data_IF_143540557821
#
_entry.id   IF_143540557821
#
_cell.length_a   1.000
_cell.length_b   1.000
_cell.length_c   1.000
_cell.angle_alpha   90.00
_cell.angle_beta   90.00
_cell.angle_gamma   90.00
#
_symmetry.space_group_name_H-M   'P 1'
#
loop_
_entity.id
_entity.type
_entity.pdbx_description
1 polymer ?
#
# COMPACT_ATOMS: atom_id res chain seq x y z
N UNK A 1 -1.28 13.68 0.95
CA UNK A 1 -0.92 12.87 -0.09
C UNK A 1 0.54 12.14 0.66
N UNK A 2 0.39 11.36 0.55
CA UNK A 2 2.01 10.49 0.93
C UNK A 2 2.60 10.51 -0.66
N UNK A 3 3.78 10.01 -0.87
CA UNK A 3 4.16 9.93 -1.89
C UNK A 3 5.75 8.99 -1.47
N UNK A 4 5.83 7.56 -0.87
CA UNK A 4 6.53 6.77 -0.87
C UNK A 4 7.05 7.21 0.45
N UNK A 5 6.38 7.49 1.70
CA UNK A 5 7.01 7.97 2.67
C UNK A 5 8.02 7.89 3.30
N UNK A 6 8.51 6.64 3.20
CA UNK A 6 9.13 5.77 4.18
C UNK A 6 10.92 5.39 3.42
N UNK A 7 10.47 5.77 2.07
CA UNK A 7 11.58 5.14 1.04
C UNK A 7 13.21 5.98 1.31
N UNK A 8 13.35 6.60 1.97
CA UNK A 8 14.47 7.84 2.24
C UNK A 8 14.96 7.32 3.19
N UNK A 9 13.84 6.60 4.33
CA UNK A 9 14.27 6.60 5.43
C UNK A 9 15.51 5.27 5.61
N UNK A 10 16.34 4.98 6.79
CA UNK A 10 16.79 4.24 7.48
C UNK A 10 16.01 2.86 8.37
N UNK A 11 15.94 1.79 7.91
CA UNK A 11 14.82 1.09 8.46
C UNK A 11 14.45 0.86 9.59
N UNK A 12 15.41 1.61 10.77
CA UNK A 12 14.98 1.82 11.69
C UNK A 12 13.85 2.93 12.48
N UNK A 13 13.60 3.47 11.62
CA UNK A 13 12.67 4.84 11.57
C UNK A 13 11.44 4.58 10.79
N UNK A 14 11.73 3.67 9.42
CA UNK A 14 10.28 3.54 9.20
C UNK A 14 8.92 3.53 10.00
N UNK A 15 8.90 2.11 11.29
CA UNK A 15 8.58 1.93 12.41
C UNK A 15 7.43 3.48 12.61
N UNK A 16 7.93 4.46 12.87
CA UNK A 16 7.61 5.87 13.61
C UNK A 16 6.75 6.47 12.75
N UNK A 17 7.48 6.39 11.45
CA UNK A 17 6.49 7.27 10.26
C UNK A 17 5.18 6.49 10.13
N UNK A 18 5.22 5.39 9.62
CA UNK A 18 4.21 4.33 9.89
C UNK A 18 2.97 4.35 10.40
N UNK A 19 3.45 4.79 12.05
CA UNK A 19 2.76 4.81 13.13
C UNK A 19 1.81 5.98 12.99
N UNK A 20 2.70 7.25 12.62
CA UNK A 20 2.13 8.51 12.58
C UNK A 20 0.66 8.02 11.39
N UNK A 21 1.07 8.07 10.20
CA UNK A 21 0.57 8.18 9.23
C UNK A 21 -0.85 6.74 9.50
N UNK A 22 -0.64 5.80 10.14
CA UNK A 22 -2.01 5.26 10.40
C UNK A 22 -2.52 5.49 11.83
N UNK A 23 -2.24 6.80 12.49
CA UNK A 23 -2.96 7.94 13.49
C UNK A 23 -3.71 8.32 12.79
N UNK A 24 -3.33 9.15 11.43
CA UNK A 24 -3.91 9.92 10.42
C UNK A 24 -5.09 9.52 9.88
N UNK A 25 -5.52 8.03 9.47
CA UNK A 25 -6.00 7.36 8.95
C UNK A 25 -7.24 6.85 9.83
N UNK A 26 -6.91 6.80 10.85
CA UNK A 26 -7.78 6.24 12.13
C UNK A 26 -8.55 7.15 11.97
N UNK A 27 -7.99 8.59 12.24
CA UNK A 27 -8.47 10.02 12.81
C UNK A 27 -9.58 10.58 11.65
N UNK A 28 -9.80 9.91 10.64
CA UNK A 28 -10.89 10.84 9.83
C UNK A 28 -10.24 11.02 8.59
N UNK A 29 -9.03 11.18 8.57
CA UNK A 29 -8.20 12.08 7.59
C UNK A 29 -8.20 11.09 6.17
N UNK A 30 -8.73 11.85 4.77
CA UNK A 30 -8.89 10.86 4.01
C UNK A 30 -7.00 10.75 3.48
N UNK A 31 -6.86 10.17 3.33
CA UNK A 31 -5.10 10.02 2.37
C UNK A 31 -5.10 9.14 1.56
N UNK A 32 -4.47 9.31 0.56
CA UNK A 32 -3.80 8.84 -0.89
C UNK A 32 -2.18 7.95 -0.28
N UNK A 33 -2.12 7.34 -0.83
CA UNK A 33 -0.49 6.75 -0.44
C UNK A 33 -0.45 5.68 -1.80
N UNK A 34 1.31 6.41 -1.86
CA UNK A 34 2.09 5.90 -2.91
C UNK A 34 3.21 4.81 -1.38
N UNK A 35 3.38 3.58 -1.59
CA UNK A 35 3.88 3.08 -1.21
C UNK A 35 4.10 1.40 -1.38
N UNK A 36 5.80 0.90 -0.80
CA UNK A 36 5.96 -1.04 -1.52
C UNK A 36 6.04 -1.05 -0.24
N UNK A 37 5.23 -0.47 1.19
CA UNK A 37 5.18 -1.49 2.42
C UNK A 37 3.81 -1.86 2.36
N UNK A 38 3.89 -3.16 2.15
CA UNK A 38 2.64 -4.17 1.85
C UNK A 38 1.98 -4.63 3.14
N UNK A 39 2.69 -4.80 4.30
CA UNK A 39 2.07 -5.24 5.32
C UNK A 39 1.11 -4.03 5.69
N UNK A 40 1.79 -2.91 5.66
CA UNK A 40 1.32 -1.26 6.07
C UNK A 40 0.10 -1.05 5.46
N UNK A 41 0.06 -0.94 4.39
CA UNK A 41 -1.11 -1.16 3.37
C UNK A 41 -2.35 -2.13 3.34
N UNK A 42 -2.01 -3.19 3.75
CA UNK A 42 -2.86 -4.57 4.27
C UNK A 42 -3.69 -3.81 5.56
N UNK A 43 -3.07 -2.74 6.20
CA UNK A 43 -3.32 -2.70 7.67
C UNK A 43 -4.05 -1.82 7.87
N UNK A 44 -4.29 -0.68 6.85
CA UNK A 44 -4.76 1.02 6.59
C UNK A 44 -5.50 0.93 5.70
N UNK A 45 -5.38 0.53 4.64
CA UNK A 45 -5.70 0.88 3.35
C UNK A 45 -7.46 0.40 3.54
N UNK A 46 -8.57 1.00 3.21
CA UNK A 46 -10.09 1.19 2.43
C UNK A 46 -9.87 0.52 1.03
N UNK A 47 -9.12 0.78 0.36
CA UNK A 47 -8.61 0.54 -0.96
C UNK A 47 -7.03 0.44 -1.45
N UNK A 48 -7.06 -0.43 -2.51
CA UNK A 48 -5.78 -0.86 -3.31
C UNK A 48 -5.87 -0.53 -4.91
N UNK A 49 -4.88 0.05 -5.41
CA UNK A 49 -4.70 0.73 -6.56
C UNK A 49 -3.51 0.00 -7.16
N UNK A 50 -3.42 -1.03 -7.88
CA UNK A 50 -2.23 -1.21 -8.50
C UNK A 50 -1.90 -1.13 -9.72
N UNK A 51 -1.18 -0.49 -10.12
CA UNK A 51 -0.77 0.27 -11.36
C UNK A 51 0.24 -0.71 -11.91
N UNK A 52 0.50 -0.58 -13.65
CA UNK A 52 1.34 -1.07 -14.46
C UNK A 52 1.08 -0.42 -15.51
N UNK A 53 2.23 0.08 -16.34
CA UNK A 53 2.70 0.48 -17.54
C UNK A 53 1.63 1.80 -17.68
N UNK A 54 1.55 2.73 -16.32
CA UNK A 54 0.85 3.75 -16.24
C UNK A 54 -0.36 3.55 -16.46
N UNK A 55 -1.02 2.45 -16.04
CA UNK A 55 -3.04 1.77 -15.62
C UNK A 55 -2.92 1.47 -14.39
N UNK A 56 -4.20 1.81 -14.05
CA UNK A 56 -4.57 1.20 -13.20
C UNK A 56 -5.24 -0.19 -13.65
N UNK A 57 -4.49 -1.94 -13.30
CA UNK A 57 -4.69 -3.18 -13.58
C UNK A 57 -5.70 -3.62 -13.23
N UNK A 58 -5.50 -3.10 -11.61
CA UNK A 58 -6.71 -3.70 -10.47
C UNK A 58 -6.61 -3.12 -8.95
N UNK A 59 -7.84 -2.81 -8.80
CA UNK A 59 -8.32 -1.83 -7.48
C UNK A 59 -9.70 -2.67 -6.88
N UNK A 60 -9.62 -2.51 -5.07
CA UNK A 60 -10.45 -2.90 -4.64
C UNK A 60 -9.66 -2.98 -3.14
N UNK A 61 -10.49 -3.76 -2.08
CA UNK A 61 -10.33 -4.08 -0.65
C UNK A 61 -8.95 -4.68 -0.85
N UNK A 62 -7.88 -4.32 0.01
CA UNK A 62 -7.19 -5.27 0.78
C UNK A 62 -6.89 -6.63 0.52
N UNK A 63 -8.17 -7.49 1.06
CA UNK A 63 -8.28 -8.82 0.74
C UNK A 63 -8.89 -9.45 -0.74
N UNK A 64 -8.81 -8.49 -1.49
CA UNK A 64 -9.24 -8.98 -2.77
C UNK A 64 -8.13 -8.52 -3.28
N UNK A 65 -7.38 -7.53 -3.76
CA UNK A 65 -5.99 -7.02 -4.74
C UNK A 65 -5.03 -7.54 -3.85
N UNK A 66 -4.91 -7.93 -2.28
CA UNK A 66 -3.58 -8.55 -2.23
C UNK A 66 -3.47 -9.60 -1.50
N UNK A 67 -4.71 -10.54 -1.21
CA UNK A 67 -5.14 -12.24 -1.04
C UNK A 67 -4.99 -12.82 -1.92
N UNK A 68 -6.30 -12.26 -2.65
CA UNK A 68 -6.90 -12.99 -3.89
C UNK A 68 -6.77 -12.29 -5.31
N UNK A 69 -5.86 -12.18 -5.66
CA UNK A 69 -5.53 -10.99 -6.59
C UNK A 69 -6.02 -11.52 -8.21
N UNK A 70 -6.86 -11.08 -8.91
CA UNK A 70 -7.51 -11.62 -10.12
C UNK A 70 -6.95 -11.57 -10.86
N UNK A 71 -6.10 -10.68 -11.50
CA UNK A 71 -5.43 -10.30 -12.38
C UNK A 71 -3.64 -11.07 -12.62
N UNK A 72 -3.93 -11.47 -13.25
CA UNK A 72 -2.09 -12.19 -13.65
C UNK A 72 -0.81 -11.19 -13.56
N UNK A 73 -1.13 -9.64 -13.36
CA UNK A 73 0.29 -9.06 -13.69
C UNK A 73 -0.08 -8.96 -11.98
N UNK A 74 -0.93 -8.32 -11.24
CA UNK A 74 -0.93 -8.72 -9.84
C UNK A 74 -0.01 -9.46 -9.37
N UNK A 75 -0.54 -10.64 -9.52
CA UNK A 75 -0.41 -11.92 -8.92
C UNK A 75 1.40 -12.31 -8.87
N UNK A 76 2.06 -11.64 -10.42
CA UNK A 76 3.09 -11.89 -10.42
C UNK A 76 3.95 -10.81 -9.73
N UNK A 77 3.22 -9.61 -9.55
CA UNK A 77 4.41 -8.52 -8.87
C UNK A 77 4.19 -8.84 -7.26
N UNK A 78 3.21 -9.60 -6.77
CA UNK A 78 3.03 -9.64 -5.25
C UNK A 78 3.79 -11.60 -5.14
N UNK A 79 4.06 -12.28 -5.70
CA UNK A 79 4.96 -13.23 -6.06
C UNK A 79 6.61 -12.50 -5.94
N UNK A 80 7.14 -11.38 -5.97
CA UNK A 80 8.20 -10.79 -5.87
C UNK A 80 8.40 -10.29 -4.84
N UNK A 81 7.74 -9.45 -4.06
CA UNK A 81 7.46 -9.19 -2.93
C UNK A 81 6.98 -9.21 -1.69
N UNK A 82 6.08 -10.70 -2.31
CA UNK A 82 5.67 -11.46 -0.94
C UNK A 82 7.01 -12.73 -0.74
#
# INVERSE_FOLDING_TARGET
LFDEPTSALDPELVGEVLSVIKDLATGGTTLVIVTHEIGFAREVADEIVFLDDGRIVEQGPPEQVLDRPAHPRTREFLSKVL
#
